data_IF_976548618109
#
_entry.id   IF_976548618109
#
_cell.length_a   1.000
_cell.length_b   1.000
_cell.length_c   1.000
_cell.angle_alpha   90.00
_cell.angle_beta   90.00
_cell.angle_gamma   90.00
#
_symmetry.space_group_name_H-M   'P 1'
#
loop_
_entity.id
_entity.type
_entity.pdbx_description
1 polymer ?
#
# COMPACT_ATOMS: atom_id res chain seq x y z
N UNK A 1 8.48 -17.46 -7.24
CA UNK A 1 6.42 -17.68 -7.97
C UNK A 1 5.74 -16.70 -6.80
N UNK A 2 4.93 -15.67 -7.00
CA UNK A 2 4.01 -15.67 -6.85
C UNK A 2 2.68 -16.36 -6.47
N UNK A 3 1.96 -16.53 -4.92
CA UNK A 3 1.30 -17.55 -4.79
C UNK A 3 -0.08 -16.36 -5.63
N UNK A 4 -1.25 -17.26 -5.90
CA UNK A 4 -2.28 -16.32 -6.74
C UNK A 4 -3.55 -17.03 -6.52
N UNK A 5 -4.48 -16.10 -6.02
CA UNK A 5 -6.35 -16.77 -5.75
C UNK A 5 -6.28 -16.77 -7.24
N UNK A 6 -7.66 -16.42 -7.56
CA UNK A 6 -8.32 -16.50 -9.35
C UNK A 6 -9.85 -15.67 -8.37
N UNK A 7 -10.32 -14.81 -9.70
CA UNK A 7 -11.60 -14.26 -9.83
C UNK A 7 -12.53 -15.23 -9.10
N UNK A 8 -13.36 -14.69 -8.08
CA UNK A 8 -14.05 -15.14 -7.26
C UNK A 8 -13.51 -16.29 -6.28
N UNK A 9 -12.23 -16.31 -5.90
CA UNK A 9 -11.67 -17.29 -5.21
C UNK A 9 -10.43 -16.92 -4.73
N UNK A 10 -10.41 -15.54 -4.03
CA UNK A 10 -9.53 -15.03 -3.22
C UNK A 10 -8.98 -16.17 -2.24
N UNK A 11 -7.46 -15.77 -2.03
CA UNK A 11 -6.21 -15.85 -0.61
C UNK A 11 -7.18 -15.17 0.13
N UNK A 12 -7.55 -15.45 1.38
CA UNK A 12 -7.97 -14.49 2.27
C UNK A 12 -7.57 -15.10 3.74
N UNK A 13 -6.97 -13.31 4.40
CA UNK A 13 -6.34 -13.38 5.10
C UNK A 13 -6.65 -12.21 6.30
N UNK A 14 -7.38 -12.66 7.31
CA UNK A 14 -8.52 -11.83 8.08
C UNK A 14 -8.35 -11.56 9.59
N UNK A 15 -8.55 -10.87 9.92
CA UNK A 15 -8.90 -10.85 11.48
C UNK A 15 -10.29 -12.10 11.72
N UNK A 16 -9.91 -12.69 13.31
CA UNK A 16 -11.04 -13.16 13.79
C UNK A 16 -11.88 -12.20 14.18
N UNK A 17 -13.38 -12.48 14.02
CA UNK A 17 -14.67 -11.28 14.63
C UNK A 17 -14.03 -11.01 15.96
N UNK A 18 -14.09 -9.39 15.89
CA UNK A 18 -14.52 -9.11 17.46
C UNK A 18 -12.78 -8.85 17.72
N UNK A 19 -11.59 -9.58 16.85
CA UNK A 19 -10.09 -9.40 17.63
C UNK A 19 -9.53 -8.07 16.71
N UNK A 20 -8.37 -7.42 17.48
CA UNK A 20 -7.34 -6.64 17.05
C UNK A 20 -6.21 -7.20 16.42
N UNK A 21 -6.03 -7.14 15.17
CA UNK A 21 -5.08 -8.31 14.81
C UNK A 21 -3.77 -7.31 14.16
N UNK A 22 -2.40 -7.13 14.79
CA UNK A 22 -1.35 -6.38 14.13
C UNK A 22 0.00 -7.34 13.87
N UNK A 23 -0.19 -7.22 12.13
CA UNK A 23 1.21 -7.48 11.75
C UNK A 23 2.08 -5.95 12.32
N UNK A 24 3.51 -6.66 13.24
CA UNK A 24 4.10 -5.46 13.90
C UNK A 24 5.37 -5.83 13.50
N UNK A 25 5.67 -4.76 12.42
CA UNK A 25 7.21 -4.84 12.11
C UNK A 25 8.33 -4.00 12.64
N UNK A 26 7.77 -3.66 14.13
CA UNK A 26 8.44 -2.51 14.73
C UNK A 26 10.08 -2.78 15.06
N UNK A 27 10.35 -3.72 15.00
CA UNK A 27 11.81 -4.84 15.03
C UNK A 27 12.78 -4.76 14.06
N UNK A 28 12.08 -4.38 12.77
CA UNK A 28 12.62 -3.89 11.25
C UNK A 28 13.51 -2.76 11.75
N UNK A 29 14.62 -2.45 11.00
CA UNK A 29 15.17 -1.25 10.86
C UNK A 29 14.67 -0.45 9.70
N UNK A 30 15.31 0.96 9.72
CA UNK A 30 14.99 1.75 8.86
C UNK A 30 15.83 1.17 7.09
N UNK A 31 15.15 0.60 6.23
CA UNK A 31 15.85 0.50 5.59
C UNK A 31 14.84 0.43 3.87
N UNK A 32 14.77 0.77 2.95
CA UNK A 32 14.27 0.68 1.53
C UNK A 32 13.93 -0.92 1.34
N UNK A 33 14.27 -1.44 1.70
CA UNK A 33 14.42 -3.09 1.81
C UNK A 33 12.94 -3.48 2.58
N UNK A 34 13.01 -3.15 3.65
CA UNK A 34 12.24 -3.73 5.09
C UNK A 34 10.91 -3.38 4.87
N UNK A 35 10.29 -3.74 3.86
CA UNK A 35 8.85 -3.45 3.57
C UNK A 35 7.67 -4.59 4.88
N UNK A 36 6.92 -4.04 5.21
CA UNK A 36 5.95 -5.06 6.22
C UNK A 36 5.55 -6.33 5.23
N UNK A 37 4.70 -5.71 4.47
CA UNK A 37 4.07 -6.74 3.59
C UNK A 37 4.27 -6.43 1.85
N UNK A 38 4.85 -7.44 1.32
CA UNK A 38 4.66 -7.33 -0.04
C UNK A 38 4.22 -7.90 -0.79
N UNK A 39 2.53 -7.66 -1.70
CA UNK A 39 1.56 -8.68 -2.36
C UNK A 39 2.15 -8.77 -3.21
N UNK A 40 3.01 -9.41 -4.18
CA UNK A 40 2.94 -9.48 -5.27
C UNK A 40 2.30 -10.89 -6.40
N UNK A 41 1.62 -10.97 -5.90
CA UNK A 41 0.45 -12.07 -6.34
C UNK A 41 -1.10 -11.39 -6.42
N UNK A 42 -1.98 -12.07 -7.08
CA UNK A 42 -3.08 -11.85 -7.63
C UNK A 42 -4.19 -12.32 -6.96
N UNK A 43 -5.32 -11.13 -6.93
CA UNK A 43 -6.85 -12.28 -6.03
C UNK A 43 -5.99 -11.86 -4.59
N UNK A 44 -5.54 -11.60 -3.13
CA UNK A 44 -5.67 -11.50 -2.48
C UNK A 44 -6.23 -10.86 -1.46
N UNK A 45 -7.20 -11.13 -0.59
CA UNK A 45 -8.20 -10.27 0.33
C UNK A 45 -7.77 -10.26 1.52
N UNK A 46 -7.26 -8.49 2.47
CA UNK A 46 -6.81 -8.81 3.36
C UNK A 46 -8.25 -7.62 4.27
N UNK A 47 -8.54 -8.34 5.35
CA UNK A 47 -9.71 -7.69 6.29
C UNK A 47 -9.11 -7.52 7.63
N UNK A 48 -9.56 -6.75 8.25
CA UNK A 48 -9.03 -5.79 9.37
C UNK A 48 -7.72 -6.26 10.27
N UNK A 49 -7.01 -5.78 9.05
CA UNK A 49 -5.18 -6.18 9.74
C UNK A 49 -4.69 -4.78 9.66
N UNK A 50 -4.01 -4.90 10.94
CA UNK A 50 -3.40 -3.64 11.23
C UNK A 50 -1.19 -4.12 10.53
N UNK A 51 -1.29 -3.08 9.76
CA UNK A 51 0.05 -2.84 9.45
C UNK A 51 1.21 -2.01 10.04
N UNK A 52 1.96 -2.77 10.75
CA UNK A 52 2.24 -1.37 11.96
C UNK A 52 3.90 -1.42 11.79
N UNK A 53 4.63 -0.40 11.79
CA UNK A 53 5.91 -0.16 12.45
C UNK A 53 7.23 -0.64 11.04
N UNK A 54 7.16 -0.48 10.00
CA UNK A 54 7.52 -1.53 9.24
C UNK A 54 8.91 -0.23 8.60
N UNK A 55 10.28 -1.22 8.65
CA UNK A 55 11.46 -0.15 7.97
C UNK A 55 11.04 0.69 7.21
N UNK A 56 10.22 0.66 6.40
CA UNK A 56 10.09 1.34 4.88
C UNK A 56 8.38 1.24 4.31
N UNK A 57 7.56 0.58 3.60
CA UNK A 57 6.21 1.04 2.79
C UNK A 57 5.69 -0.34 3.93
N UNK A 58 4.84 0.10 4.95
CA UNK A 58 3.88 -0.83 5.30
C UNK A 58 2.92 -2.08 4.84
N UNK A 59 2.81 -1.57 3.80
CA UNK A 59 2.03 -3.00 2.37
C UNK A 59 3.04 -2.37 1.02
N UNK A 60 3.43 -3.01 0.41
CA UNK A 60 3.38 -2.83 -1.10
C UNK A 60 3.11 -3.74 -1.83
N UNK A 61 2.02 -3.17 -2.53
CA UNK A 61 0.89 -4.16 -3.42
C UNK A 61 1.49 -3.68 -4.80
N UNK A 62 1.81 -4.67 -5.43
CA UNK A 62 2.68 -4.74 -6.67
C UNK A 62 2.03 -6.07 -7.63
N UNK A 63 0.71 -6.89 -6.96
CA UNK A 63 0.02 -8.02 -7.77
C UNK A 63 -1.58 -6.80 -8.08
N UNK A 64 -2.80 -7.75 -8.53
CA UNK A 64 -3.69 -7.39 -9.67
C UNK A 64 -4.50 -7.63 -8.63
N UNK A 65 -5.91 -6.86 -9.01
CA UNK A 65 -7.12 -7.67 -8.31
C UNK A 65 -7.31 -7.76 -6.88
N UNK A 66 -6.67 -6.94 -5.55
CA UNK A 66 -6.35 -7.76 -4.35
C UNK A 66 -7.08 -6.38 -4.11
N UNK A 67 -7.67 -6.88 -2.55
CA UNK A 67 -8.85 -6.40 -1.77
C UNK A 67 -8.09 -6.01 -0.61
N UNK A 68 -8.10 -5.01 -0.24
CA UNK A 68 -7.75 -4.57 1.43
C UNK A 68 -8.96 -3.69 2.10
N UNK A 69 -9.37 -3.95 3.11
CA UNK A 69 -10.84 -4.09 3.32
C UNK A 69 -10.88 -3.77 5.40
N UNK A 70 -11.13 -2.56 5.88
CA UNK A 70 -11.20 -2.09 7.36
C UNK A 70 -9.70 -2.46 7.58
N UNK A 71 -8.42 -2.44 7.01
CA UNK A 71 -7.40 -2.67 7.68
C UNK A 71 -7.29 -0.90 7.97
N UNK A 72 -5.79 -1.12 8.47
CA UNK A 72 -4.77 0.15 9.32
C UNK A 72 -3.73 -0.05 8.52
N UNK A 73 -2.63 1.19 8.09
CA UNK A 73 -1.63 0.96 7.52
C UNK A 73 -0.72 2.01 8.58
N UNK A 74 -0.42 2.16 9.93
CA UNK A 74 0.11 2.72 10.97
C UNK A 74 1.51 2.79 11.25
N UNK A 75 2.44 3.91 11.53
CA UNK A 75 3.42 4.15 11.93
C UNK A 75 4.74 3.34 10.72
N UNK A 76 4.55 3.40 9.90
CA UNK A 76 5.68 2.71 8.97
C UNK A 76 6.46 3.96 8.70
N UNK A 77 7.75 3.57 7.81
CA UNK A 77 8.75 4.37 8.02
C UNK A 77 8.70 4.96 6.33
N UNK A 78 7.92 4.51 5.60
CA UNK A 78 7.64 5.32 4.53
C UNK A 78 5.69 5.40 4.22
N UNK A 79 5.57 5.64 3.24
CA UNK A 79 4.00 5.33 2.87
C UNK A 79 3.61 3.57 3.47
N UNK A 80 2.12 4.08 3.93
CA UNK A 80 1.26 3.10 4.94
C UNK A 80 0.93 1.91 3.77
N UNK A 81 0.45 2.22 2.59
CA UNK A 81 0.10 1.51 1.65
C UNK A 81 0.70 1.51 0.55
N UNK A 82 1.42 1.60 -0.40
CA UNK A 82 1.83 1.89 -1.62
C UNK A 82 1.77 0.91 -2.64
N UNK A 83 1.37 1.39 -3.96
CA UNK A 83 0.74 0.45 -5.14
C UNK A 83 1.38 1.19 -5.94
N UNK A 84 2.71 -0.12 -6.44
CA UNK A 84 3.71 0.04 -7.22
C UNK A 84 4.13 -0.82 -7.53
N UNK A 85 4.70 -1.08 -8.98
CA UNK A 85 4.98 -2.36 -9.59
C UNK A 85 6.41 -3.51 -8.05
N UNK A 86 6.70 -4.34 -7.88
CA UNK A 86 7.79 -5.42 -6.87
C UNK A 86 8.85 -5.73 -8.39
N UNK A 87 8.33 -6.43 -9.56
CA UNK A 87 9.35 -6.91 -10.45
C UNK A 87 10.28 -5.74 -11.46
N UNK A 88 11.15 -5.22 -11.38
CA UNK A 88 11.66 -3.65 -11.85
C UNK A 88 11.79 -4.15 -13.49
N UNK A 89 11.36 -5.47 -14.28
CA UNK A 89 11.61 -5.73 -15.51
C UNK A 89 9.60 -5.57 -15.93
N UNK A 90 8.99 -5.38 -15.25
CA UNK A 90 7.51 -4.69 -15.64
C UNK A 90 7.61 -3.07 -16.36
N UNK A 91 7.93 -3.09 -17.46
CA UNK A 91 8.67 -2.02 -18.07
C UNK A 91 7.21 -1.05 -18.56
N UNK A 92 6.35 -1.45 -19.08
CA UNK A 92 5.26 -0.75 -18.79
C UNK A 92 3.91 -0.80 -18.57
N UNK A 93 3.25 0.05 -18.49
CA UNK A 93 1.73 0.03 -17.51
C UNK A 93 1.05 -1.39 -17.75
N UNK A 94 0.23 -1.73 -18.49
CA UNK A 94 -0.20 -3.01 -18.62
C UNK A 94 0.53 -3.80 -17.78
N UNK A 95 1.53 -3.94 -17.48
CA UNK A 95 2.65 -5.12 -16.39
C UNK A 95 2.25 -4.66 -14.96
N UNK A 96 1.66 -3.69 -14.87
CA UNK A 96 2.10 -2.40 -13.53
C UNK A 96 0.14 -3.14 -13.04
N UNK A 97 0.84 -3.30 -11.10
CA UNK A 97 -0.20 -3.18 -10.44
C UNK A 97 -1.66 -2.74 -10.72
N UNK A 98 -2.77 -3.29 -11.04
CA UNK A 98 -4.03 -2.44 -11.31
C UNK A 98 -5.12 -3.28 -10.94
N UNK A 99 -6.71 -2.74 -10.99
CA UNK A 99 -7.70 -3.45 -10.33
C UNK A 99 -8.20 -3.42 -8.98
N UNK A 100 -6.77 -3.17 -8.32
CA UNK A 100 -7.21 -3.54 -6.58
C UNK A 100 -8.03 -2.58 -5.88
N UNK A 101 -8.80 -2.70 -4.66
CA UNK A 101 -9.97 -1.57 -3.90
C UNK A 101 -8.98 -2.07 -2.96
N UNK A 102 -9.10 -0.84 -2.42
CA UNK A 102 -8.79 -0.54 -0.86
C UNK A 102 -10.13 0.57 -0.34
N UNK A 103 -10.59 -0.52 0.40
CA UNK A 103 -12.13 -0.04 0.89
C UNK A 103 -12.43 0.33 2.64
N UNK A 104 -12.75 1.37 2.96
CA UNK A 104 -12.77 1.53 4.17
C UNK A 104 -11.41 1.45 5.00
N UNK A 105 -10.62 1.51 4.28
CA UNK A 105 -8.73 1.27 5.16
C UNK A 105 -8.56 2.50 5.79
N UNK A 106 -7.85 2.80 6.72
CA UNK A 106 -7.16 3.92 7.59
C UNK A 106 -5.59 4.08 7.29
N UNK A 107 -4.60 5.13 6.80
CA UNK A 107 -3.42 4.95 7.14
C UNK A 107 -2.91 6.40 7.82
N UNK A 108 -2.49 6.42 9.02
CA UNK A 108 -1.86 7.20 9.58
C UNK A 108 -0.54 7.47 10.53
N UNK A 109 -0.18 8.22 10.99
CA UNK A 109 1.13 8.40 11.75
C UNK A 109 2.49 7.54 11.12
N UNK A 110 2.30 7.31 9.32
CA UNK A 110 3.61 7.18 9.21
C UNK A 110 4.29 8.25 8.80
N UNK A 111 5.61 7.93 8.69
CA UNK A 111 6.73 8.93 9.01
C UNK A 111 8.26 8.61 8.74
N UNK A 112 8.71 9.34 7.94
CA UNK A 112 10.34 9.40 6.88
C UNK A 112 10.91 10.16 8.09
N UNK A 113 11.06 10.65 9.11
CA UNK A 113 11.69 12.29 9.54
C UNK A 113 13.27 11.84 9.72
N UNK A 114 13.83 12.44 9.48
CA UNK A 114 15.24 12.86 9.67
C UNK A 114 16.42 12.39 10.40
N UNK A 115 15.34 11.97 11.58
CA UNK A 115 16.86 11.85 12.83
C UNK A 115 16.35 10.42 12.31
N UNK A 116 15.75 9.62 11.96
CA UNK A 116 15.63 8.29 11.17
C UNK A 116 16.46 7.83 9.88
N UNK A 117 16.85 8.54 9.11
CA UNK A 117 17.71 9.14 8.36
C UNK A 117 16.58 8.72 6.81
N UNK A 118 15.23 9.55 7.09
CA UNK A 118 14.30 9.92 5.93
C UNK A 118 14.64 11.12 5.69
N UNK A 119 13.26 11.98 4.75
CA UNK A 119 13.80 13.25 4.56
C UNK A 119 12.48 14.05 4.89
N UNK A 120 11.43 13.26 5.23
CA UNK A 120 9.86 13.60 5.90
C UNK A 120 8.93 13.96 4.26
N UNK A 121 9.33 14.08 3.83
CA UNK A 121 8.93 13.86 2.26
C UNK A 121 8.34 12.92 1.62
N UNK A 122 8.79 11.63 2.07
CA UNK A 122 8.02 10.32 1.59
C UNK A 122 7.24 9.57 1.83
N UNK A 123 6.51 9.42 3.28
CA UNK A 123 5.44 8.97 3.94
C UNK A 123 4.33 9.25 3.70
N UNK A 124 3.84 8.72 3.17
CA UNK A 124 2.33 9.20 2.61
C UNK A 124 1.54 8.22 3.28
N UNK A 125 0.30 8.27 3.49
CA UNK A 125 -0.91 8.07 3.56
C UNK A 125 -1.28 6.55 2.66
N UNK A 126 -1.69 6.87 1.60
CA UNK A 126 -1.62 5.27 0.04
C UNK A 126 -1.00 6.77 -1.12
N UNK A 127 -0.30 5.27 -1.10
CA UNK A 127 0.44 5.91 -2.40
C UNK A 127 0.36 5.07 -3.81
N UNK A 128 -0.36 5.68 -4.62
CA UNK A 128 -0.36 4.67 -5.72
C UNK A 128 0.51 5.72 -6.64
N UNK A 129 1.53 5.34 -7.00
CA UNK A 129 2.81 5.99 -7.98
C UNK A 129 3.38 5.34 -8.57
N UNK A 130 4.41 6.39 -8.85
CA UNK A 130 5.40 5.81 -10.15
C UNK A 130 5.30 4.76 -10.91
N UNK A 131 4.91 3.75 -10.52
CA UNK A 131 4.48 2.82 -11.84
C UNK A 131 3.08 1.63 -11.46
N UNK A 132 2.03 2.49 -10.92
CA UNK A 132 1.27 1.87 -11.15
C UNK A 132 -0.16 2.30 -12.36
N UNK A 133 -0.39 0.86 -12.31
CA UNK A 133 -1.31 0.57 -13.24
C UNK A 133 -2.84 1.34 -13.21
N UNK A 134 -4.06 0.63 -14.23
CA UNK A 134 -4.96 1.10 -14.44
C UNK A 134 -6.32 0.49 -13.17
N UNK A 135 -7.30 1.44 -13.13
CA UNK A 135 -8.64 0.44 -12.51
C UNK A 135 -8.28 0.58 -10.80
N UNK A 136 -7.27 0.89 -10.17
CA UNK A 136 -7.01 1.01 -8.43
C UNK A 136 -8.23 2.01 -7.95
N UNK A 137 -8.59 1.41 -7.18
CA UNK A 137 -9.89 2.05 -6.24
C UNK A 137 -9.73 2.63 -4.64
N UNK A 138 -9.78 3.28 -4.44
CA UNK A 138 -10.15 3.72 -3.06
C UNK A 138 -11.32 4.42 -2.32
N UNK A 139 -12.04 3.61 -1.64
CA UNK A 139 -13.25 3.98 -1.17
C UNK A 139 -13.96 4.15 0.24
N UNK A 140 -14.09 4.99 0.41
CA UNK A 140 -14.07 4.93 2.02
C UNK A 140 -12.88 5.13 3.04
N UNK A 141 -12.20 5.54 2.31
CA UNK A 141 -10.83 5.40 3.35
C UNK A 141 -10.58 7.10 3.91
N UNK A 142 -9.88 7.09 5.15
CA UNK A 142 -9.44 7.89 5.86
C UNK A 142 -7.89 7.99 5.84
N UNK A 143 -7.44 9.27 5.68
CA UNK A 143 -5.97 9.32 5.68
C UNK A 143 -5.73 10.64 6.78
N UNK A 144 -4.50 10.70 7.92
CA UNK A 144 -4.25 11.60 8.80
C UNK A 144 -2.98 11.78 9.06
N UNK A 145 -2.05 13.03 9.42
CA UNK A 145 -1.21 12.62 10.26
C UNK A 145 0.24 11.98 10.01
N UNK A 146 0.48 12.01 8.61
CA UNK A 146 1.56 11.05 8.08
C UNK A 146 2.33 12.14 7.47
N UNK A 147 3.80 12.21 7.56
CA UNK A 147 4.55 13.26 7.23
C UNK A 147 5.06 13.91 6.09
N UNK A 148 4.56 13.75 5.17
CA UNK A 148 3.90 13.71 3.23
C UNK A 148 2.32 13.83 3.19
N UNK A 149 2.00 13.24 2.44
CA UNK A 149 0.39 13.24 1.56
C UNK A 149 -0.40 12.40 2.23
N UNK A 150 -1.84 12.84 2.34
CA UNK A 150 -2.60 11.66 2.39
C UNK A 150 -2.53 10.78 1.45
N UNK A 151 -2.38 11.10 0.40
CA UNK A 151 -2.75 10.19 -1.27
C UNK A 151 -1.33 10.80 -1.97
N UNK A 152 -0.62 10.09 -2.33
CA UNK A 152 0.66 10.82 -3.57
C UNK A 152 0.34 9.82 -4.64
N UNK A 153 0.09 10.66 -5.69
CA UNK A 153 -0.18 10.31 -6.91
C UNK A 153 1.42 10.07 -8.08
N UNK A 154 2.33 10.58 -7.45
CA UNK A 154 3.42 11.24 -8.21
C UNK A 154 3.79 9.90 -9.46
N UNK A 155 4.36 10.36 -10.16
CA UNK A 155 4.84 9.98 -11.76
C UNK A 155 5.60 10.38 -12.18
N UNK A 156 6.95 9.57 -12.13
CA UNK A 156 8.05 10.11 -12.92
C UNK A 156 8.23 10.06 -14.71
N UNK A 157 8.59 10.82 -14.74
CA UNK A 157 8.97 11.26 -16.93
C UNK A 157 9.57 10.14 -17.07
N UNK A 158 10.79 9.31 -16.27
CA UNK A 158 11.30 7.85 -16.95
C UNK A 158 10.65 6.92 -16.98
N UNK A 159 9.64 6.74 -16.42
CA UNK A 159 8.53 5.60 -16.50
C UNK A 159 7.11 5.90 -17.35
N UNK A 160 6.40 7.74 -17.47
CA UNK A 160 5.98 7.75 -17.78
C UNK A 160 4.65 8.03 -17.21
N UNK A 161 3.69 8.36 -17.21
CA UNK A 161 2.23 8.43 -16.37
C UNK A 161 1.75 7.28 -15.89
N UNK A 162 1.62 7.34 -14.61
CA UNK A 162 0.51 6.04 -14.10
C UNK A 162 -0.70 5.79 -14.52
N UNK A 163 -1.67 4.56 -14.32
CA UNK A 163 -3.04 4.48 -14.48
C UNK A 163 -3.83 5.32 -14.20
N UNK A 164 -5.62 5.67 -14.53
CA UNK A 164 -6.36 6.44 -13.97
C UNK A 164 -6.92 5.72 -12.40
N UNK A 165 -6.15 6.55 -11.37
CA UNK A 165 -6.81 5.87 -10.12
C UNK A 165 -8.09 6.82 -9.42
N UNK A 166 -8.79 6.03 -9.17
CA UNK A 166 -10.63 6.58 -8.11
C UNK A 166 -10.28 6.54 -6.76
N UNK A 167 -10.42 7.97 -6.31
CA UNK A 167 -10.81 8.09 -4.97
C UNK A 167 -11.79 8.61 -4.46
N UNK A 168 -12.79 8.18 -4.03
CA UNK A 168 -13.97 8.28 -3.77
C UNK A 168 -14.55 8.32 -2.43
N UNK A 169 -15.07 8.99 -1.49
CA UNK A 169 -15.72 8.57 -0.43
C UNK A 169 -14.56 8.88 0.87
N UNK A 170 -13.38 9.15 0.27
CA UNK A 170 -12.82 9.35 1.32
C UNK A 170 -12.17 10.65 1.52
N UNK A 171 -11.39 10.60 3.16
CA UNK A 171 -10.93 12.24 3.86
C UNK A 171 -9.32 12.19 4.22
N UNK A 172 -9.09 13.45 3.97
CA UNK A 172 -7.65 13.36 4.13
C UNK A 172 -7.43 14.47 5.19
#
# INVERSE_FOLDING_TARGET
NAMNGKSGSYIIVKAESGKEVKFDFSAQKLDGANRGVVVDGDYWYFQGINFYGAGDNGVLLAGNNNIFEKCVFEANRDSGLQISRYDTTAATKDLWPSNNLIINCTSHDNCDFPDQGGTGENADGFAAKLTCGEGNVFDGCISYSNSDDGWDLFAKSATGPIGVITIRNCVA
#
